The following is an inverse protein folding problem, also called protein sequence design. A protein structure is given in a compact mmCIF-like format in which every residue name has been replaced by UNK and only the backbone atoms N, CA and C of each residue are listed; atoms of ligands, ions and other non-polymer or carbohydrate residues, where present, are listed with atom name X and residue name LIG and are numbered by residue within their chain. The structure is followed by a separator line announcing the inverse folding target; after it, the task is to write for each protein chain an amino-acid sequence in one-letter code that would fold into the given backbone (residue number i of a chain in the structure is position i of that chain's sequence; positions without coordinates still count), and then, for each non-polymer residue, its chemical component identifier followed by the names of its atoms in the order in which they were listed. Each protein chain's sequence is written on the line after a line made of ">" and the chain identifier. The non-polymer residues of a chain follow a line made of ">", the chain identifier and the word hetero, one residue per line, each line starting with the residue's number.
data_IF_026420933148
#
_entry.id   IF_026420933148
#
_cell.length_a   1.000
_cell.length_b   1.000
_cell.length_c   1.000
_cell.angle_alpha   90.00
_cell.angle_beta   90.00
_cell.angle_gamma   90.00
#
_symmetry.space_group_name_H-M   'P 1'
#
loop_
_entity.id
_entity.type
_entity.pdbx_description
1 polymer ?
#
# COMPACT_ATOMS: atom_id res chain seq x y z
N UNK A 1 2.53 17.00 -1.68
CA UNK A 1 3.46 15.98 -2.66
C UNK A 1 4.93 16.40 -3.26
N UNK A 2 6.01 15.79 -2.50
CA UNK A 2 7.81 15.19 -2.66
C UNK A 2 7.90 15.19 -4.06
N UNK A 3 6.78 15.18 -4.71
CA UNK A 3 6.55 13.46 -5.70
C UNK A 3 7.53 13.08 -6.34
N UNK A 4 8.61 13.18 -6.72
CA UNK A 4 9.08 12.06 -7.32
C UNK A 4 10.71 11.48 -6.01
N UNK A 5 10.34 10.46 -5.45
CA UNK A 5 11.31 9.29 -5.10
C UNK A 5 12.13 9.07 -6.68
N UNK A 6 13.57 10.07 -7.31
CA UNK A 6 13.97 10.05 -8.26
C UNK A 6 14.92 8.79 -8.28
N UNK A 7 14.44 7.97 -9.10
CA UNK A 7 15.22 6.09 -9.43
C UNK A 7 14.04 5.54 -8.88
N UNK A 8 13.16 5.70 -7.80
CA UNK A 8 11.74 4.68 -7.12
C UNK A 8 11.59 3.90 -8.54
N UNK A 9 11.74 1.81 -8.28
CA UNK A 9 10.71 1.13 -9.51
C UNK A 9 9.67 0.74 -8.81
N UNK A 10 8.59 0.68 -9.54
CA UNK A 10 7.43 0.15 -8.92
C UNK A 10 7.15 -1.09 -9.90
N UNK A 11 5.91 -1.64 -9.63
CA UNK A 11 5.21 -2.86 -10.16
C UNK A 11 3.86 -3.18 -10.02
N UNK A 12 2.38 -2.34 -10.44
CA UNK A 12 1.71 -2.43 -10.17
C UNK A 12 0.64 -3.18 -11.31
N UNK A 13 -0.45 -4.20 -11.33
CA UNK A 13 -1.04 -5.19 -11.96
C UNK A 13 -2.30 -5.53 -11.04
N UNK A 14 -3.03 -5.75 -11.94
CA UNK A 14 -4.24 -6.27 -11.56
C UNK A 14 -5.69 -5.67 -12.47
N UNK A 15 -7.08 -6.22 -11.76
CA UNK A 15 -8.33 -5.60 -12.79
C UNK A 15 -8.66 -4.27 -12.64
N UNK A 16 -9.66 -3.58 -13.30
CA UNK A 16 -10.89 -2.67 -12.95
C UNK A 16 -11.01 -2.43 -11.51
N UNK A 17 -10.59 -1.50 -10.82
CA UNK A 17 -11.12 -1.49 -9.24
C UNK A 17 -10.15 -2.04 -8.11
N UNK A 18 -9.49 -2.97 -8.49
CA UNK A 18 -8.52 -4.31 -8.07
C UNK A 18 -7.12 -4.07 -8.07
N UNK A 19 -6.22 -3.36 -8.35
CA UNK A 19 -5.12 -3.06 -8.51
C UNK A 19 -3.85 -2.99 -7.59
N UNK A 20 -2.90 -3.76 -7.34
CA UNK A 20 -2.16 -3.74 -6.28
C UNK A 20 -0.59 -3.48 -6.60
N UNK A 21 -0.35 -2.65 -5.72
CA UNK A 21 1.25 -2.78 -5.64
C UNK A 21 2.29 -3.73 -5.59
N UNK A 22 2.57 -4.20 -6.45
CA UNK A 22 3.31 -5.75 -6.16
C UNK A 22 5.16 -5.91 -5.79
N UNK A 23 5.57 -4.79 -6.23
CA UNK A 23 6.92 -4.69 -5.88
C UNK A 23 6.97 -2.59 -6.02
N UNK A 24 7.63 -2.72 -4.49
CA UNK A 24 8.52 -1.01 -4.78
C UNK A 24 9.68 -1.02 -4.16
N UNK A 25 11.00 -0.61 -4.68
CA UNK A 25 11.78 -0.34 -4.62
C UNK A 25 12.30 0.94 -4.53
N UNK A 26 13.47 1.52 -3.57
CA UNK A 26 14.10 3.00 -4.06
C UNK A 26 14.84 2.81 -4.85
N UNK A 27 16.04 3.98 -5.15
CA UNK A 27 17.10 3.83 -6.33
C UNK A 27 18.08 3.17 -5.86
N UNK A 28 18.09 2.18 -5.04
CA UNK A 28 19.07 1.61 -4.57
C UNK A 28 18.84 -0.06 -4.90
N UNK A 29 17.54 -0.13 -4.99
CA UNK A 29 17.02 -1.46 -5.07
C UNK A 29 16.65 -2.16 -4.08
N UNK A 30 16.31 -0.96 -3.15
CA UNK A 30 15.45 -1.70 -1.81
C UNK A 30 14.11 -1.90 -1.77
N UNK A 31 13.84 -2.92 -1.06
CA UNK A 31 12.54 -3.03 -1.23
C UNK A 31 11.52 -2.23 0.17
N UNK A 32 11.14 -1.40 -0.24
CA UNK A 32 10.36 -0.37 0.98
C UNK A 32 9.11 -1.20 1.51
N UNK A 33 8.70 -2.54 1.36
CA UNK A 33 7.42 -3.40 1.92
C UNK A 33 7.60 -3.22 3.57
N UNK A 34 8.38 -3.44 3.80
CA UNK A 34 8.88 -4.12 5.19
C UNK A 34 8.81 -2.28 5.80
N UNK A 35 8.83 -1.77 5.64
CA UNK A 35 8.32 -0.36 6.08
C UNK A 35 6.81 0.09 5.83
N UNK A 36 6.25 -0.05 4.36
CA UNK A 36 5.46 0.23 4.59
C UNK A 36 4.28 -0.64 5.24
N UNK A 37 4.76 -1.91 5.84
CA UNK A 37 4.04 -2.96 6.82
C UNK A 37 3.94 -2.39 8.33
N UNK A 38 5.10 -1.80 8.97
CA UNK A 38 5.60 -1.69 9.60
C UNK A 38 4.41 -0.43 9.96
N UNK A 39 4.85 0.85 8.94
CA UNK A 39 3.60 1.94 9.17
C UNK A 39 2.21 1.69 9.03
N UNK A 40 1.40 0.86 8.33
CA UNK A 40 0.43 0.21 8.21
C UNK A 40 -0.25 -0.14 9.13
N UNK A 41 0.17 -1.35 9.96
CA UNK A 41 -0.06 -1.74 11.30
C UNK A 41 0.23 -0.83 12.23
N UNK A 42 0.92 -0.40 12.38
CA UNK A 42 1.18 1.10 13.50
C UNK A 42 0.11 1.76 13.40
N UNK A 43 -0.61 2.77 12.25
CA UNK A 43 -1.37 3.72 12.45
C UNK A 43 -2.51 2.51 12.41
N UNK A 44 -3.21 1.43 11.88
CA UNK A 44 -4.63 0.89 12.50
C UNK A 44 -4.76 0.82 13.66
N UNK A 45 -3.65 0.37 14.49
CA UNK A 45 -3.20 0.23 15.91
C UNK A 45 -3.52 1.42 16.85
N UNK A 46 -3.14 2.74 16.24
CA UNK A 46 -2.96 3.43 16.98
C UNK A 46 -3.72 5.02 16.50
N UNK A 47 -4.45 4.83 15.91
CA UNK A 47 -5.68 5.65 15.08
C UNK A 47 -6.28 5.28 14.36
N UNK A 48 -7.85 6.08 14.26
CA UNK A 48 -9.01 5.79 13.33
C UNK A 48 -8.37 6.50 12.22
N UNK A 49 -8.60 6.19 10.78
CA UNK A 49 -8.22 6.98 9.57
C UNK A 49 -9.14 6.31 8.46
N UNK A 50 -9.49 6.96 7.65
CA UNK A 50 -10.36 6.25 6.11
C UNK A 50 -9.61 5.26 5.59
N UNK A 51 -8.32 5.29 5.80
CA UNK A 51 -7.53 3.92 5.17
C UNK A 51 -7.52 2.72 5.48
N UNK A 52 -8.67 2.12 6.76
CA UNK A 52 -8.22 1.11 7.90
C UNK A 52 -8.57 0.24 6.82
N UNK A 53 -9.27 -0.34 6.07
CA UNK A 53 -9.64 -1.25 5.39
C UNK A 53 -8.26 -1.33 4.31
N UNK A 54 -7.85 -0.69 3.37
CA UNK A 54 -6.99 -0.57 2.95
C UNK A 54 -5.99 -1.30 3.24
N UNK A 55 -5.04 -0.54 4.61
CA UNK A 55 -4.02 -0.73 5.42
C UNK A 55 -4.55 -2.66 5.85
N UNK A 56 -5.87 -2.93 6.10
CA UNK A 56 -5.53 -4.13 6.96
C UNK A 56 -5.50 -5.09 5.77
N UNK A 57 -5.62 -4.67 4.31
CA UNK A 57 -5.37 -5.57 3.33
C UNK A 57 -3.84 -6.43 3.16
N UNK A 58 -3.02 -4.77 3.47
CA UNK A 58 -1.68 -5.24 3.55
C UNK A 58 -1.07 -5.93 4.64
N UNK A 59 -1.88 -6.26 5.65
CA UNK A 59 -1.94 -7.12 6.98
C UNK A 59 -2.10 -8.60 6.33
N UNK A 60 -3.15 -8.71 5.76
CA UNK A 60 -3.69 -9.61 5.30
C UNK A 60 -3.54 -10.42 3.74
N UNK A 61 -2.95 -9.95 2.93
CA UNK A 61 -2.42 -9.56 1.39
C UNK A 61 -1.01 -9.48 1.17
N UNK A 62 -0.50 -8.98 2.08
CA UNK A 62 0.31 -8.62 1.91
C UNK A 62 1.16 -7.31 0.93
N UNK A 63 -0.12 -6.24 -0.01
CA UNK A 63 0.22 -5.68 -0.64
C UNK A 63 -0.67 -4.39 -0.48
N UNK A 64 -0.22 -3.58 -0.86
CA UNK A 64 -0.96 -1.87 -0.71
C UNK A 64 -1.97 -2.32 -2.36
N UNK A 65 -3.40 -1.86 -1.82
CA UNK A 65 -4.49 -2.04 -2.78
C UNK A 65 -4.40 -0.69 -3.57
N UNK A 66 -4.60 -0.49 -4.81
CA UNK A 66 -4.36 1.17 -5.23
C UNK A 66 -5.92 1.78 -5.36
N UNK A 67 -7.03 0.76 -4.51
CA UNK A 67 -8.57 1.45 -4.46
C UNK A 67 -8.91 1.71 -3.17
N UNK A 68 -10.01 2.75 -2.91
CA UNK A 68 -10.03 3.32 -1.37
C UNK A 68 -10.38 1.97 -0.53
N UNK A 69 -10.70 2.16 1.10
CA UNK A 69 -11.56 1.60 1.88
C UNK A 69 -12.94 1.56 1.26
N UNK A 70 -13.40 2.49 1.04
CA UNK A 70 -14.82 2.35 0.83
C UNK A 70 -15.67 1.31 0.21
N UNK A 71 -14.93 1.36 -1.50
CA UNK A 71 -15.06 0.73 -2.26
C UNK A 71 -14.61 -0.95 -2.52
N UNK A 72 -13.50 -0.93 -1.01
CA UNK A 72 -13.14 -2.39 -0.80
C UNK A 72 -14.53 -2.66 -0.31
N UNK A 73 -14.32 -2.01 1.19
CA UNK A 73 -15.65 -2.57 2.13
C UNK A 73 -16.66 -3.18 1.35
N UNK A 74 -17.38 -2.67 0.17
CA UNK A 74 -18.20 -3.11 -0.44
C UNK A 74 -17.84 -4.82 -0.81
N UNK A 75 -16.60 -5.51 -0.81
CA UNK A 75 -16.58 -6.80 -1.33
C UNK A 75 -15.80 -7.46 -0.17
#
# INVERSE_FOLDING_TARGET
>A
MKDKLEGRQELIAGINHMGWLLDIRDRDGNDLYPEIRERAAKKNDTEKHDDMVRFEYIRRLGYYCTESSEHNAEY
#
